data_IF_370250023374
#
_entry.id   IF_370250023374
#
_cell.length_a   1.000
_cell.length_b   1.000
_cell.length_c   1.000
_cell.angle_alpha   90.00
_cell.angle_beta   90.00
_cell.angle_gamma   90.00
#
_symmetry.space_group_name_H-M   'P 1'
#
loop_
_entity.id
_entity.type
_entity.pdbx_description
1 polymer ?
#
# COMPACT_ATOMS: atom_id res chain seq x y z
N UNK A 1 10.30 9.66 -22.50
CA UNK A 1 11.88 9.69 -21.44
C UNK A 1 12.61 8.67 -22.00
N UNK A 2 14.24 9.27 -21.58
CA UNK A 2 15.13 8.58 -22.21
C UNK A 2 15.26 7.27 -21.30
N UNK A 3 15.62 6.05 -21.64
CA UNK A 3 15.47 5.05 -20.99
C UNK A 3 16.91 4.90 -19.83
N UNK A 4 17.90 5.61 -19.91
CA UNK A 4 18.95 6.06 -19.12
C UNK A 4 18.06 6.92 -17.74
N UNK A 5 16.77 7.88 -17.94
CA UNK A 5 17.00 8.72 -16.63
C UNK A 5 16.29 7.96 -16.36
N UNK A 6 15.40 7.48 -16.67
CA UNK A 6 14.58 6.29 -16.17
C UNK A 6 14.89 4.96 -14.70
N UNK A 7 16.61 4.54 -15.52
CA UNK A 7 17.23 3.97 -14.56
C UNK A 7 18.23 4.43 -13.46
N UNK A 8 18.59 5.26 -13.50
CA UNK A 8 18.44 6.21 -12.19
C UNK A 8 17.82 7.14 -11.58
N UNK A 9 16.54 6.63 -12.24
CA UNK A 9 15.50 7.48 -10.85
C UNK A 9 15.02 5.98 -9.67
N UNK A 10 14.70 5.06 -11.24
CA UNK A 10 14.72 3.32 -10.10
C UNK A 10 16.17 3.21 -9.01
N UNK A 11 17.09 3.55 -9.57
CA UNK A 11 18.49 3.16 -8.74
C UNK A 11 18.32 3.92 -7.52
N UNK A 12 18.35 5.36 -7.83
CA UNK A 12 18.08 5.91 -6.63
C UNK A 12 16.56 6.20 -5.37
N UNK A 13 15.87 5.92 -5.94
CA UNK A 13 14.61 5.05 -5.79
C UNK A 13 14.95 4.39 -4.51
N UNK A 14 15.80 3.23 -4.74
CA UNK A 14 15.84 1.98 -4.06
C UNK A 14 16.83 2.08 -2.95
N UNK A 15 18.21 3.09 -3.10
CA UNK A 15 18.77 3.17 -2.26
C UNK A 15 18.07 4.29 -1.54
N UNK A 16 17.82 5.26 -1.62
CA UNK A 16 17.75 6.32 -0.45
C UNK A 16 17.30 5.54 0.75
N UNK A 17 17.31 6.49 1.79
CA UNK A 17 16.73 6.28 2.98
C UNK A 17 15.08 6.42 3.45
N UNK A 18 14.22 5.27 4.65
CA UNK A 18 13.19 5.44 4.29
C UNK A 18 12.13 5.38 3.69
N UNK A 19 11.13 5.20 3.43
CA UNK A 19 9.52 5.22 3.04
C UNK A 19 9.55 3.87 2.54
N UNK A 20 9.99 3.16 3.54
CA UNK A 20 9.88 1.03 3.34
C UNK A 20 8.54 1.03 3.37
N UNK A 21 7.39 1.27 3.90
CA UNK A 21 6.19 0.78 3.84
C UNK A 21 6.05 1.53 1.99
N UNK A 22 5.99 2.48 1.48
CA UNK A 22 5.94 2.89 0.35
C UNK A 22 6.58 2.15 -1.04
N UNK A 23 8.03 1.48 -0.69
CA UNK A 23 8.89 1.06 -1.37
C UNK A 23 8.17 -0.47 -1.64
N UNK A 24 7.45 -0.73 -0.66
CA UNK A 24 7.19 -2.50 -0.57
C UNK A 24 5.86 -2.49 -2.00
N UNK A 25 5.10 -1.46 -2.24
CA UNK A 25 4.66 -1.14 -2.97
C UNK A 25 3.92 -0.58 -4.19
N UNK A 26 5.02 0.66 -4.59
CA UNK A 26 5.21 1.03 -4.92
C UNK A 26 6.75 0.90 -5.86
N UNK A 27 6.65 0.59 -6.90
CA UNK A 27 7.85 0.85 -8.55
C UNK A 27 7.25 1.59 -9.29
N UNK A 28 7.97 2.29 -9.57
CA UNK A 28 8.07 3.39 -10.78
C UNK A 28 7.19 2.36 -12.27
N UNK A 29 6.29 2.67 -12.83
CA UNK A 29 5.48 2.13 -13.95
C UNK A 29 4.76 3.48 -14.29
N UNK A 30 5.08 3.79 -15.75
CA UNK A 30 4.33 4.77 -16.53
C UNK A 30 2.73 5.02 -16.19
N UNK A 31 2.31 3.35 -16.58
CA UNK A 31 0.71 3.58 -16.66
C UNK A 31 -0.30 4.02 -15.39
N UNK A 32 0.66 3.53 -14.26
CA UNK A 32 0.43 3.56 -13.04
C UNK A 32 0.23 5.03 -12.71
N UNK A 33 1.27 6.27 -12.64
CA UNK A 33 1.19 7.10 -12.69
C UNK A 33 0.21 8.23 -13.62
N UNK A 34 0.17 7.64 -14.95
CA UNK A 34 -1.34 7.97 -16.01
C UNK A 34 -2.66 7.63 -15.33
N UNK A 35 -2.84 6.18 -14.23
CA UNK A 35 -4.00 5.94 -13.94
C UNK A 35 -4.32 6.36 -12.58
N UNK A 36 -2.91 7.14 -11.64
CA UNK A 36 -3.48 7.87 -10.78
C UNK A 36 -3.88 9.32 -11.24
N UNK A 37 -3.40 10.10 -12.85
CA UNK A 37 -3.65 11.13 -12.93
C UNK A 37 -5.39 11.26 -13.07
N UNK A 38 -5.34 10.24 -13.61
CA UNK A 38 -7.11 10.41 -14.44
C UNK A 38 -8.24 9.66 -12.52
N UNK A 39 -7.46 9.81 -11.74
CA UNK A 39 -8.51 9.58 -10.29
C UNK A 39 -9.22 11.02 -9.99
N UNK A 40 -10.07 11.09 -9.04
CA UNK A 40 -10.82 11.95 -8.27
C UNK A 40 -9.82 12.56 -7.39
N UNK A 41 -9.89 13.29 -6.77
CA UNK A 41 -9.04 14.15 -5.55
C UNK A 41 -9.51 13.04 -4.59
N UNK A 42 -10.39 12.11 -4.31
CA UNK A 42 -10.67 11.30 -3.40
C UNK A 42 -10.30 10.07 -3.34
N UNK A 43 -10.64 9.46 -4.70
CA UNK A 43 -9.83 8.33 -4.88
C UNK A 43 -8.17 8.52 -5.04
N UNK A 44 -7.92 9.77 -5.50
CA UNK A 44 -6.02 9.64 -5.08
C UNK A 44 -5.91 9.53 -3.68
N UNK A 45 -6.53 10.53 -2.96
CA UNK A 45 -6.31 10.48 -1.32
C UNK A 45 -6.30 9.30 -0.64
N UNK A 46 -6.89 8.26 -1.19
CA UNK A 46 -6.76 6.76 -0.59
C UNK A 46 -6.02 6.11 -1.32
N UNK A 47 -5.73 6.17 -2.30
CA UNK A 47 -4.30 5.26 -2.91
C UNK A 47 -3.08 6.03 -2.26
N UNK A 48 -2.69 7.27 -2.31
CA UNK A 48 -1.78 7.46 -1.82
C UNK A 48 -1.84 7.61 -0.45
N UNK A 49 -2.54 7.54 0.38
CA UNK A 49 -2.77 7.19 1.69
C UNK A 49 -2.68 5.85 2.39
N UNK A 50 -2.80 4.99 1.57
CA UNK A 50 -2.70 3.23 0.96
C UNK A 50 -1.29 2.90 1.03
N UNK A 51 -1.00 4.07 0.22
CA UNK A 51 0.29 3.29 -0.27
C UNK A 51 1.35 4.06 0.27
N UNK A 52 1.20 5.15 1.24
CA UNK A 52 2.43 5.69 2.23
C UNK A 52 2.22 5.30 3.63
N UNK A 53 1.51 4.75 3.84
CA UNK A 53 1.03 4.02 4.96
C UNK A 53 0.53 4.71 6.35
N UNK A 54 -0.12 6.24 5.27
CA UNK A 54 -0.44 7.62 6.39
C UNK A 54 -1.84 7.25 6.63
N UNK A 55 -2.73 5.94 6.32
CA UNK A 55 -4.48 5.60 7.19
C UNK A 55 -4.22 5.61 8.82
N UNK A 56 -5.34 6.29 9.33
CA UNK A 56 -4.70 5.86 11.13
C UNK A 56 -5.53 4.50 10.98
N UNK A 57 -4.82 3.64 11.40
CA UNK A 57 -5.11 2.12 11.89
C UNK A 57 -4.93 1.93 12.95
N UNK A 58 -6.05 0.86 13.85
CA UNK A 58 -6.00 1.10 15.31
C UNK A 58 -4.19 0.56 15.79
N UNK A 59 -3.07 0.05 15.04
CA UNK A 59 -1.92 -0.06 15.36
C UNK A 59 -1.42 1.34 16.21
N UNK A 60 -1.89 2.27 15.15
CA UNK A 60 -1.12 3.43 15.42
C UNK A 60 -2.16 4.17 16.45
N UNK A 61 -3.17 3.91 16.52
CA UNK A 61 -4.54 4.32 17.49
C UNK A 61 -3.87 3.73 18.98
N UNK A 62 -3.71 2.15 18.76
CA UNK A 62 -3.13 1.99 20.14
C UNK A 62 -1.86 2.46 20.51
N UNK A 63 -1.05 2.58 19.65
CA UNK A 63 0.33 2.86 20.49
C UNK A 63 0.36 4.36 20.57
N UNK A 64 -0.58 5.56 20.65
CA UNK A 64 -1.13 6.41 20.94
C UNK A 64 -2.14 6.53 22.22
N UNK A 65 -2.33 5.01 22.88
CA UNK A 65 -3.28 5.37 23.95
C UNK A 65 -4.65 5.72 23.28
N UNK A 66 -5.19 5.71 22.44
CA UNK A 66 -6.12 6.55 22.12
C UNK A 66 -7.06 5.24 21.30
N UNK A 67 -6.63 3.99 21.27
CA UNK A 67 -7.65 2.40 21.52
C UNK A 67 -7.32 1.75 22.06
N UNK A 68 -8.24 0.89 22.67
CA UNK A 68 -7.84 -0.44 23.29
C UNK A 68 -7.39 -1.28 23.19
N UNK A 69 -7.21 -1.29 21.67
CA UNK A 69 -6.60 -2.39 20.71
C UNK A 69 -6.04 -1.91 19.18
N UNK A 70 -4.94 -2.80 19.53
CA UNK A 70 -4.45 -2.44 17.78
C UNK A 70 -4.58 -3.43 16.89
N UNK A 71 -6.06 -4.52 17.27
CA UNK A 71 -6.27 -5.47 16.05
C UNK A 71 -6.95 -5.12 14.97
N UNK A 72 -7.10 -5.53 14.09
CA UNK A 72 -7.66 -4.97 12.58
C UNK A 72 -9.69 -5.41 12.87
N UNK A 73 -10.08 -4.04 12.51
CA UNK A 73 -11.16 -3.66 13.08
C UNK A 73 -12.03 -4.92 11.89
N UNK A 74 -11.53 -5.48 10.65
CA UNK A 74 -12.10 -6.55 10.20
C UNK A 74 -12.05 -7.65 10.26
N UNK A 75 -10.85 -8.47 10.33
CA UNK A 75 -10.65 -9.60 10.96
C UNK A 75 -10.35 -9.99 12.31
N UNK A 76 -10.23 -8.65 13.48
CA UNK A 76 -10.22 -9.33 14.85
C UNK A 76 -9.33 -9.95 15.24
N UNK A 77 -8.51 -10.17 14.24
CA UNK A 77 -7.23 -11.41 14.77
C UNK A 77 -5.64 -10.71 14.80
N UNK A 78 -5.67 -10.00 13.98
CA UNK A 78 -4.06 -9.50 13.83
C UNK A 78 -3.67 -8.17 13.70
N UNK A 79 -2.89 -7.29 14.31
CA UNK A 79 -2.37 -5.86 14.40
C UNK A 79 -2.82 -5.31 12.99
N UNK A 80 -3.93 -3.87 12.80
CA UNK A 80 -4.05 -3.44 11.93
C UNK A 80 -2.77 -2.38 11.28
N UNK A 81 -1.85 -2.69 10.19
CA UNK A 81 -1.15 -2.04 10.05
C UNK A 81 -1.76 -1.95 8.13
N UNK A 82 -1.34 -1.09 7.24
CA UNK A 82 -1.80 -0.61 5.87
C UNK A 82 -1.32 -1.97 4.99
N UNK A 83 -0.34 -2.70 5.22
CA UNK A 83 0.39 -3.70 4.55
C UNK A 83 -0.45 -5.27 5.11
N UNK A 84 -0.90 -5.24 6.35
CA UNK A 84 -2.54 -6.08 6.80
C UNK A 84 -3.59 -6.35 5.96
N UNK A 85 -3.96 -4.43 6.09
CA UNK A 85 -5.17 -4.27 4.93
C UNK A 85 -4.94 -4.62 3.34
N UNK A 86 -4.32 -3.80 2.83
CA UNK A 86 -3.65 -4.33 1.28
C UNK A 86 -3.49 -5.50 0.67
N UNK A 87 -2.77 -6.50 1.85
CA UNK A 87 -1.93 -7.59 1.20
C UNK A 87 -2.66 -9.03 2.04
N UNK A 88 -2.90 -8.76 3.37
CA UNK A 88 -3.11 -10.24 4.05
C UNK A 88 -4.67 -10.55 4.98
N UNK A 89 -5.15 -9.31 5.10
CA UNK A 89 -6.19 -9.39 6.21
C UNK A 89 -7.44 -10.28 5.12
N UNK A 90 -7.92 -11.60 5.87
CA UNK A 90 -8.18 -12.62 5.28
C UNK A 90 -10.04 -12.20 5.55
N UNK A 91 -10.28 -11.24 5.91
CA UNK A 91 -11.83 -10.33 6.12
C UNK A 91 -11.72 -9.70 4.65
N UNK A 92 -10.76 -9.36 4.22
CA UNK A 92 -10.80 -8.12 2.89
C UNK A 92 -10.24 -9.28 1.48
N UNK A 93 -9.93 -10.86 1.57
CA UNK A 93 -9.57 -11.59 0.88
C UNK A 93 -10.22 -12.01 -0.53
N UNK A 94 -11.72 -11.90 -0.03
CA UNK A 94 -12.84 -11.90 -1.26
C UNK A 94 -12.97 -10.37 -2.21
N UNK A 95 -12.48 -9.33 -1.41
CA UNK A 95 -12.66 -7.74 -1.98
C UNK A 95 -11.20 -7.82 -2.86
N UNK A 96 -10.43 -8.41 -2.41
CA UNK A 96 -8.55 -8.57 -3.35
C UNK A 96 -9.04 -9.40 -4.29
N UNK A 97 -9.10 -10.61 -4.15
CA UNK A 97 -9.54 -11.47 -5.56
C UNK A 97 -10.57 -11.03 -6.74
N UNK A 98 -11.77 -10.54 -6.36
CA UNK A 98 -12.60 -9.78 -7.23
C UNK A 98 -11.47 -8.69 -7.85
N UNK A 99 -10.84 -8.00 -7.25
CA UNK A 99 -9.97 -7.05 -8.24
C UNK A 99 -8.97 -7.20 -9.02
N UNK A 100 -7.61 -8.35 -8.03
CA UNK A 100 -6.52 -8.63 -8.29
C UNK A 100 -6.58 -10.09 -7.81
N UNK A 101 -7.65 -10.84 -8.58
CA UNK A 101 -7.61 -12.49 -9.02
C UNK A 101 -6.72 -12.62 -7.40
N UNK A 102 -6.14 -12.79 -6.60
CA UNK A 102 -5.44 -13.13 -5.58
C UNK A 102 -6.69 -12.45 -4.07
N UNK A 103 -6.00 -13.70 -3.08
CA UNK A 103 -7.01 -13.46 -1.55
C UNK A 103 -5.67 -12.79 -0.72
N UNK A 104 -5.00 -13.00 -0.88
CA UNK A 104 -3.14 -12.61 -0.36
C UNK A 104 -1.88 -11.72 -1.09
N UNK A 105 -1.51 -11.05 -0.94
CA UNK A 105 -0.21 -10.70 -1.89
C UNK A 105 1.01 -10.58 -0.87
N UNK A 106 1.81 -11.37 -1.71
CA UNK A 106 3.10 -11.90 -1.08
C UNK A 106 3.97 -10.33 -1.69
N UNK A 107 5.08 -10.13 -0.93
CA UNK A 107 5.89 -8.91 -0.94
C UNK A 107 6.50 -8.84 -2.09
N UNK A 108 6.61 -9.70 -3.20
CA UNK A 108 7.22 -9.50 -4.20
C UNK A 108 5.81 -9.51 -5.18
N UNK A 109 4.32 -9.60 -4.76
CA UNK A 109 3.40 -9.13 -5.85
C UNK A 109 3.04 -7.97 -5.49
N UNK A 110 3.18 -7.03 -4.02
CA UNK A 110 2.92 -5.86 -3.89
C UNK A 110 3.49 -5.10 -4.73
N UNK A 111 4.69 -4.99 -5.42
CA UNK A 111 5.57 -4.26 -6.91
C UNK A 111 4.38 -4.20 -7.94
N UNK A 112 3.36 -5.14 -7.78
CA UNK A 112 2.64 -5.43 -9.03
C UNK A 112 1.13 -5.23 -8.67
N UNK A 113 0.64 -4.23 -7.98
CA UNK A 113 -0.72 -4.07 -7.79
C UNK A 113 -1.41 -2.99 -8.58
N UNK A 114 -2.49 -3.20 -8.97
CA UNK A 114 -2.77 -2.98 -10.35
C UNK A 114 -4.15 -1.71 -10.20
#
# INVERSE_FOLDING_TARGET
MEKWAASIIIEQWGYSRGQEHLKKFLSFDARRAEFALKLDRKNLRLLVGALTGHYTCNKHLHRMELSGTGTCRFCGMEEASMEHLIADCLALGHKRYRIQNAYTIEEEGLLKLH
#
